data_IF_871918697901
#
_entry.id   IF_871918697901
#
_cell.length_a   1.000
_cell.length_b   1.000
_cell.length_c   1.000
_cell.angle_alpha   90.00
_cell.angle_beta   90.00
_cell.angle_gamma   90.00
#
_symmetry.space_group_name_H-M   'P 1'
#
loop_
_entity.id
_entity.type
_entity.pdbx_description
1 polymer ?
#
# COMPACT_ATOMS: atom_id res chain seq x y z
N UNK A 1 -0.03 12.25 1.34
CA UNK A 1 -1.49 12.70 0.16
C UNK A 1 -1.85 11.67 -0.25
N UNK A 2 -2.96 11.64 -0.34
CA UNK A 2 -3.85 10.51 -1.20
C UNK A 2 -4.67 11.51 -2.22
N UNK A 3 -5.40 12.36 -2.38
CA UNK A 3 -6.27 13.19 -2.97
C UNK A 3 -6.91 14.67 -2.37
N UNK A 4 -7.04 15.76 -3.08
CA UNK A 4 -7.34 16.66 -2.89
C UNK A 4 -8.89 16.81 -3.97
N UNK A 5 -9.66 17.99 -3.52
CA UNK A 5 -10.66 17.92 -4.22
C UNK A 5 -10.49 19.35 -5.08
N UNK A 6 -11.06 19.36 -6.24
CA UNK A 6 -11.83 20.70 -7.00
C UNK A 6 -13.32 20.94 -6.37
N UNK A 7 -12.88 22.05 -5.52
CA UNK A 7 -14.63 22.01 -5.01
C UNK A 7 -15.42 22.91 -6.34
N UNK A 8 -16.85 22.41 -6.06
CA UNK A 8 -17.43 23.34 -7.08
C UNK A 8 -17.98 24.53 -6.15
N UNK A 9 -18.81 25.72 -7.00
CA UNK A 9 -19.14 26.78 -5.96
C UNK A 9 -19.89 26.70 -5.02
N UNK A 10 -20.72 25.58 -4.29
CA UNK A 10 -21.31 25.24 -3.38
C UNK A 10 -20.04 24.47 -2.30
N UNK A 11 -19.33 23.55 -2.84
CA UNK A 11 -18.42 22.72 -2.59
C UNK A 11 -17.38 23.94 -1.36
N UNK A 12 -16.20 22.74 -0.56
CA UNK A 12 -14.93 23.17 -0.06
C UNK A 12 -14.12 22.50 -0.22
N UNK A 13 -12.80 23.02 0.34
CA UNK A 13 -12.00 22.28 -0.22
C UNK A 13 -11.97 20.68 0.90
N UNK A 14 -10.93 19.65 0.55
CA UNK A 14 -11.08 18.74 1.12
C UNK A 14 -9.44 18.08 0.74
N UNK A 15 -8.42 17.64 1.83
CA UNK A 15 -7.50 17.01 1.81
C UNK A 15 -7.13 15.83 2.30
N UNK A 16 -6.71 14.38 2.03
CA UNK A 16 -7.17 13.13 2.47
C UNK A 16 -5.54 13.03 2.53
N UNK A 17 -5.55 12.20 3.77
CA UNK A 17 -4.34 11.06 4.13
C UNK A 17 -4.25 10.09 3.80
N UNK A 18 -3.56 9.29 3.70
CA UNK A 18 -3.45 7.60 3.74
C UNK A 18 -2.03 7.49 4.87
N UNK A 19 -2.43 6.86 6.05
CA UNK A 19 -1.32 5.55 6.60
C UNK A 19 -0.45 4.51 5.88
N UNK A 20 0.15 4.71 4.81
CA UNK A 20 0.85 3.72 4.54
C UNK A 20 1.80 3.25 5.10
N UNK A 21 1.65 3.30 6.30
CA UNK A 21 2.84 2.95 7.08
C UNK A 21 1.69 1.60 8.03
N UNK A 22 2.99 0.68 8.76
CA UNK A 22 2.24 -0.32 9.53
C UNK A 22 2.18 0.39 11.29
N UNK A 23 2.33 1.35 11.75
CA UNK A 23 2.64 2.01 12.29
C UNK A 23 1.16 2.73 13.18
N UNK A 24 0.94 2.93 13.96
CA UNK A 24 -0.62 3.95 14.19
C UNK A 24 0.09 5.42 14.81
N UNK A 25 -0.52 6.19 13.83
CA UNK A 25 -0.14 7.57 13.67
C UNK A 25 -1.24 8.73 14.28
N UNK A 26 -0.65 9.19 15.43
CA UNK A 26 -1.46 10.28 15.90
C UNK A 26 -1.89 11.56 15.28
N UNK A 27 -2.73 12.26 15.09
CA UNK A 27 -3.23 12.52 13.98
C UNK A 27 -3.15 14.13 14.62
N UNK A 28 -3.43 14.43 15.77
CA UNK A 28 -2.80 15.32 16.54
C UNK A 28 -0.95 15.63 16.41
N UNK A 29 0.03 15.55 15.79
CA UNK A 29 0.99 15.72 15.56
C UNK A 29 1.16 15.57 14.11
N UNK A 30 0.27 15.82 13.44
CA UNK A 30 0.60 16.52 11.95
C UNK A 30 -0.53 17.83 11.86
N UNK A 31 0.20 18.38 10.96
CA UNK A 31 0.26 19.66 10.51
C UNK A 31 -0.27 19.74 9.02
N UNK A 32 -0.85 20.61 8.29
CA UNK A 32 -0.97 20.80 6.75
C UNK A 32 -0.55 22.19 6.98
N UNK A 33 0.03 22.64 5.52
CA UNK A 33 0.58 23.98 5.52
C UNK A 33 0.22 24.04 3.60
N UNK A 34 0.78 25.32 3.15
CA UNK A 34 0.92 25.49 2.23
C UNK A 34 2.49 26.01 1.85
N UNK A 35 2.93 26.59 0.36
CA UNK A 35 3.87 27.34 0.12
C UNK A 35 3.29 28.71 -0.11
N UNK A 36 4.34 30.07 -0.26
CA UNK A 36 3.88 31.22 -0.14
C UNK A 36 4.53 31.36 -1.86
N UNK A 37 3.97 32.17 -2.22
CA UNK A 37 5.39 32.74 -3.60
C UNK A 37 6.77 32.55 -3.84
N UNK A 38 7.44 33.14 -2.75
CA UNK A 38 8.58 32.86 -2.66
C UNK A 38 9.04 31.50 -2.13
N UNK A 39 8.36 30.76 -2.02
CA UNK A 39 8.93 29.41 -2.05
C UNK A 39 8.98 28.96 -0.16
N UNK A 40 8.89 29.91 0.81
CA UNK A 40 8.75 29.53 1.93
C UNK A 40 7.38 29.03 2.58
N UNK A 41 7.40 27.95 3.35
CA UNK A 41 6.20 27.34 4.26
C UNK A 41 5.33 28.35 4.74
N UNK A 42 4.41 28.68 4.26
CA UNK A 42 2.85 29.64 4.00
C UNK A 42 2.03 29.24 5.62
N UNK A 43 0.99 29.52 5.44
CA UNK A 43 -0.01 29.41 6.51
C UNK A 43 -0.17 27.72 7.39
N UNK A 44 -0.30 27.75 8.26
CA UNK A 44 -0.10 26.32 9.22
C UNK A 44 -1.35 25.87 9.79
N UNK A 45 -2.22 24.70 9.31
CA UNK A 45 -3.43 24.54 10.30
C UNK A 45 -3.33 22.89 10.94
N UNK A 46 -3.21 23.28 11.92
CA UNK A 46 -3.60 21.79 12.72
C UNK A 46 -4.73 21.04 12.54
N UNK A 47 -4.42 19.88 11.88
CA UNK A 47 -5.55 19.01 11.83
C UNK A 47 -6.77 18.58 13.45
N UNK A 48 -5.84 18.13 14.12
CA UNK A 48 -7.01 17.89 15.31
C UNK A 48 -6.23 18.75 16.38
N UNK A 49 -6.73 19.36 17.40
CA UNK A 49 -6.02 19.21 18.99
C UNK A 49 -5.75 18.38 19.99
N UNK A 50 -6.75 17.04 19.63
CA UNK A 50 -7.46 16.26 20.56
C UNK A 50 -6.41 15.09 19.99
N UNK A 51 -6.30 13.72 20.69
CA UNK A 51 -5.48 12.60 20.14
C UNK A 51 -6.31 11.67 19.53
N UNK A 52 -6.18 11.40 18.23
CA UNK A 52 -7.32 10.83 17.22
C UNK A 52 -5.98 9.46 16.25
N UNK A 53 -5.97 8.41 16.67
CA UNK A 53 -5.28 7.56 15.85
C UNK A 53 -5.77 7.20 14.42
N UNK A 54 -4.60 7.46 13.79
CA UNK A 54 -5.33 7.34 12.18
C UNK A 54 -4.59 5.48 12.01
N UNK A 55 -4.97 4.64 12.14
CA UNK A 55 -4.51 3.48 11.94
C UNK A 55 -3.77 2.84 10.80
N UNK A 56 -3.03 1.74 10.61
CA UNK A 56 -2.38 1.12 9.41
C UNK A 56 -3.92 0.87 8.62
N UNK A 57 -3.15 1.81 7.13
CA UNK A 57 -3.73 1.27 5.75
C UNK A 57 -5.29 2.39 5.87
N UNK A 58 -5.51 3.42 7.02
CA UNK A 58 -6.56 4.07 6.79
C UNK A 58 -6.21 5.82 6.26
N UNK A 59 -7.92 6.34 5.82
CA UNK A 59 -7.54 7.23 5.34
C UNK A 59 -8.51 8.40 5.76
N UNK A 60 -7.96 9.20 5.92
CA UNK A 60 -8.65 10.72 6.65
C UNK A 60 -9.02 11.60 5.87
N UNK A 61 -10.05 12.05 5.96
CA UNK A 61 -10.55 13.73 5.25
C UNK A 61 -9.90 14.23 5.82
N UNK A 62 -9.74 15.76 5.84
CA UNK A 62 -9.79 16.82 6.59
C UNK A 62 -10.46 18.26 5.63
N UNK A 63 -11.50 18.84 6.15
CA UNK A 63 -11.50 20.04 5.70
C UNK A 63 -12.35 20.99 6.46
N UNK A 64 -12.75 22.26 6.21
CA UNK A 64 -12.84 23.35 6.34
C UNK A 64 -14.65 22.91 7.21
N UNK A 65 -15.01 22.41 6.15
CA UNK A 65 -16.44 21.86 6.73
C UNK A 65 -17.02 19.90 5.87
N UNK A 66 -16.52 18.92 6.86
CA UNK A 66 -16.79 18.03 6.73
C UNK A 66 -18.50 17.72 5.96
N UNK A 67 -19.52 17.80 6.36
CA UNK A 67 -20.86 18.12 6.10
C UNK A 67 -20.92 18.58 4.92
N UNK A 68 -20.31 19.60 4.37
CA UNK A 68 -20.54 20.05 2.74
C UNK A 68 -20.05 18.96 2.07
N UNK A 69 -18.41 18.61 2.46
CA UNK A 69 -17.70 17.41 1.69
C UNK A 69 -19.00 16.09 1.59
N UNK A 70 -20.02 15.84 2.28
CA UNK A 70 -20.80 14.86 2.54
C UNK A 70 -21.79 14.58 1.48
N UNK A 71 -22.19 16.31 1.34
CA UNK A 71 -23.17 16.48 0.58
C UNK A 71 -22.53 16.11 -1.05
N UNK A 72 -21.68 16.53 -1.46
CA UNK A 72 -20.64 16.70 -3.01
C UNK A 72 -20.43 14.85 -3.16
N UNK A 73 -20.19 14.11 -1.79
CA UNK A 73 -19.36 13.30 -2.58
C UNK A 73 -20.10 11.85 -1.48
N UNK A 74 -19.78 10.82 -1.73
CA UNK A 74 -20.11 9.80 -1.05
C UNK A 74 -19.06 9.15 -0.17
N UNK A 75 -18.89 9.82 1.16
CA UNK A 75 -18.47 9.19 2.47
C UNK A 75 -18.04 7.93 2.56
N UNK A 76 -17.89 7.07 2.48
CA UNK A 76 -17.47 5.73 2.96
C UNK A 76 -17.44 5.52 4.74
N UNK A 77 -17.02 6.40 5.11
CA UNK A 77 -16.55 6.08 6.90
C UNK A 77 -16.69 7.47 7.68
N UNK A 78 -17.59 7.76 7.47
CA UNK A 78 -17.87 10.04 7.99
C UNK A 78 -16.92 9.66 9.49
N UNK A 79 -16.54 8.51 10.33
CA UNK A 79 -16.26 8.90 11.17
C UNK A 79 -14.61 9.40 11.13
N UNK A 80 -13.84 8.95 9.93
CA UNK A 80 -12.60 9.43 9.63
C UNK A 80 -12.68 10.68 8.54
N UNK A 81 -13.87 11.33 8.20
CA UNK A 81 -14.20 12.76 8.21
C UNK A 81 -13.75 13.99 9.25
N UNK A 82 -12.84 14.43 9.37
CA UNK A 82 -12.58 15.47 10.17
C UNK A 82 -12.95 17.03 10.06
N UNK A 83 -13.17 18.18 10.74
CA UNK A 83 -12.93 19.12 10.48
C UNK A 83 -11.95 19.57 11.42
N UNK A 84 -11.02 20.31 10.31
CA UNK A 84 -9.56 20.95 10.44
C UNK A 84 -9.71 21.87 11.67
N UNK A 85 -8.93 21.99 12.58
CA UNK A 85 -9.05 22.44 14.35
C UNK A 85 -8.30 24.19 14.12
N UNK A 86 -7.44 23.79 13.25
CA UNK A 86 -6.98 25.04 12.62
C UNK A 86 -8.01 26.16 11.45
N UNK A 87 -7.17 27.08 11.07
CA UNK A 87 -7.56 27.19 9.38
C UNK A 87 -6.89 26.26 8.57
N UNK A 88 -7.70 26.04 7.08
CA UNK A 88 -7.59 25.45 6.49
C UNK A 88 -6.27 26.38 5.49
N UNK A 89 -5.32 25.86 5.10
CA UNK A 89 -4.29 26.73 4.47
C UNK A 89 -4.77 26.81 2.69
N UNK A 90 -4.57 28.05 2.26
CA UNK A 90 -5.17 28.35 1.05
C UNK A 90 -4.54 27.46 -0.26
N UNK A 91 -5.38 26.66 -1.16
CA UNK A 91 -5.09 25.55 -1.84
C UNK A 91 -6.11 25.58 -3.12
N UNK A 92 -5.51 26.72 -3.69
CA UNK A 92 -6.02 27.65 -5.29
C UNK A 92 -6.66 26.46 -6.10
N UNK A 93 -7.75 25.98 -6.61
CA UNK A 93 -8.15 25.22 -8.24
C UNK A 93 -7.20 25.09 -9.27
N UNK A 94 -6.18 26.27 -9.58
CA UNK A 94 -5.57 26.18 -10.67
C UNK A 94 -4.43 25.21 -10.13
N UNK A 95 -3.66 26.13 -8.83
CA UNK A 95 -1.90 25.43 -9.11
C UNK A 95 -1.84 25.75 -7.36
N UNK A 96 -0.98 25.00 -6.74
CA UNK A 96 -1.19 25.35 -5.41
C UNK A 96 0.36 24.48 -4.74
N UNK A 97 0.40 24.10 -3.67
CA UNK A 97 1.49 23.34 -2.82
C UNK A 97 0.51 22.81 -1.65
N UNK A 98 0.40 21.46 -1.40
CA UNK A 98 0.27 20.63 -0.06
C UNK A 98 1.48 20.61 0.44
N UNK A 99 1.59 20.75 2.13
CA UNK A 99 2.39 20.31 2.35
C UNK A 99 1.69 19.37 3.72
N UNK A 100 2.41 18.28 4.26
CA UNK A 100 2.16 17.99 5.15
C UNK A 100 3.24 17.23 6.68
N UNK A 101 3.39 18.33 7.67
CA UNK A 101 4.87 18.46 8.85
C UNK A 101 3.55 17.83 9.85
N UNK A 102 5.19 17.28 10.66
CA UNK A 102 4.90 16.57 12.15
C UNK A 102 5.16 17.90 12.72
N UNK A 103 4.67 17.90 13.69
CA UNK A 103 4.66 19.02 15.02
C UNK A 103 6.08 19.57 15.20
N UNK A 104 7.14 18.84 14.66
CA UNK A 104 8.06 19.29 14.70
C UNK A 104 9.18 19.78 13.18
N UNK A 105 8.17 20.46 12.56
CA UNK A 105 8.18 21.17 11.79
C UNK A 105 8.55 20.20 10.31
N UNK A 106 8.42 19.25 10.72
CA UNK A 106 9.10 18.20 9.24
C UNK A 106 8.66 17.86 8.25
N UNK A 107 8.71 18.14 7.06
CA UNK A 107 7.93 17.59 6.00
C UNK A 107 7.52 16.07 5.56
N UNK A 108 6.54 15.79 6.30
CA UNK A 108 6.41 14.50 6.05
C UNK A 108 6.11 14.05 4.20
N UNK A 109 5.00 14.84 3.26
CA UNK A 109 4.72 14.89 2.34
C UNK A 109 4.52 16.23 1.64
N UNK A 110 5.31 16.41 0.24
CA UNK A 110 4.89 17.79 -0.47
C UNK A 110 4.27 17.42 -1.64
N UNK A 111 3.44 17.99 -2.33
CA UNK A 111 2.78 17.99 -3.46
C UNK A 111 2.75 19.31 -3.93
N UNK A 112 3.18 19.71 -5.13
CA UNK A 112 2.84 21.09 -5.89
C UNK A 112 2.63 20.57 -7.05
N UNK A 113 0.66 20.75 -7.21
CA UNK A 113 -0.37 20.24 -7.92
C UNK A 113 -0.73 21.23 -9.00
N UNK A 114 -1.12 20.88 -10.00
CA UNK A 114 -1.61 22.18 -10.79
C UNK A 114 -3.00 21.13 -12.03
N UNK A 115 -3.91 22.44 -12.29
CA UNK A 115 -5.28 21.75 -12.59
C UNK A 115 -4.84 21.07 -14.03
N UNK A 116 -4.38 21.20 -14.26
CA UNK A 116 -3.61 20.31 -16.19
C UNK A 116 -2.82 18.96 -15.71
N UNK A 117 -3.50 18.99 -14.36
CA UNK A 117 -3.05 17.14 -14.27
C UNK A 117 -4.05 16.54 -14.35
N UNK A 118 -5.77 17.23 -14.53
CA UNK A 118 -7.07 16.35 -14.71
C UNK A 118 -6.90 15.70 -15.63
N UNK A 119 -7.55 14.69 -15.73
CA UNK A 119 -8.01 14.08 -17.55
C UNK A 119 -8.16 14.69 -18.76
N UNK A 120 -7.17 15.10 -19.62
CA UNK A 120 -7.32 16.06 -20.70
C UNK A 120 -8.21 16.00 -21.35
N UNK A 121 -9.80 15.47 -21.19
CA UNK A 121 -10.56 15.72 -22.04
C UNK A 121 -11.66 16.45 -21.48
N UNK A 122 -11.42 16.52 -19.64
CA UNK A 122 -12.34 16.74 -19.02
C UNK A 122 -12.56 18.03 -19.42
N UNK A 123 -12.99 18.89 -19.66
CA UNK A 123 -13.52 20.64 -19.83
C UNK A 123 -14.04 21.23 -18.92
N UNK A 124 -14.91 20.58 -17.42
CA UNK A 124 -15.62 20.96 -16.47
C UNK A 124 -14.68 20.16 -15.28
N UNK A 125 -14.12 20.85 -14.81
CA UNK A 125 -13.36 19.86 -13.32
C UNK A 125 -13.71 20.59 -11.80
N UNK A 126 -14.59 21.20 -11.81
CA UNK A 126 -15.80 21.49 -11.16
C UNK A 126 -16.29 19.98 -10.38
N UNK A 127 -15.92 19.78 -9.25
CA UNK A 127 -16.07 18.88 -8.16
C UNK A 127 -15.37 18.33 -8.29
N UNK A 128 -14.35 17.78 -9.36
CA UNK A 128 -13.71 16.23 -9.41
C UNK A 128 -12.86 16.19 -8.66
N UNK A 129 -12.51 15.41 -8.00
CA UNK A 129 -11.29 14.92 -7.18
C UNK A 129 -9.81 14.74 -8.17
N UNK A 130 -8.83 15.59 -7.44
CA UNK A 130 -7.37 14.75 -8.44
C UNK A 130 -7.33 13.59 -7.34
N UNK A 131 -6.38 12.18 -7.39
CA UNK A 131 -6.27 11.19 -7.15
C UNK A 131 -4.97 10.95 -7.54
N UNK A 132 -4.00 10.40 -6.57
CA UNK A 132 -3.15 9.50 -6.41
C UNK A 132 -3.26 8.17 -7.23
N UNK A 133 -2.45 8.03 -8.04
CA UNK A 133 -2.31 6.28 -8.18
C UNK A 133 -1.44 5.16 -7.79
N UNK A 134 -0.30 5.88 -7.55
CA UNK A 134 0.60 4.73 -6.50
C UNK A 134 0.49 5.49 -5.29
N UNK A 135 0.19 5.03 -4.04
CA UNK A 135 0.98 5.57 -2.80
C UNK A 135 2.08 5.20 -2.46
N UNK A 136 3.26 4.39 -3.04
CA UNK A 136 4.40 4.24 -2.93
C UNK A 136 5.05 5.35 -4.02
N UNK A 137 5.15 5.63 -5.04
CA UNK A 137 5.49 6.09 -5.58
C UNK A 137 5.79 7.77 -5.32
N UNK A 138 6.32 8.71 -5.71
CA UNK A 138 6.37 9.78 -4.96
C UNK A 138 5.14 10.60 -5.76
N UNK A 139 4.31 11.74 -4.66
CA UNK A 139 3.54 12.57 -4.65
C UNK A 139 4.13 13.73 -5.86
N UNK A 140 5.30 14.45 -5.90
CA UNK A 140 5.26 15.01 -7.07
C UNK A 140 6.29 14.98 -8.15
N UNK A 141 4.87 14.21 -8.59
CA UNK A 141 4.98 13.75 -10.14
C UNK A 141 3.32 13.83 -10.45
N UNK A 142 3.28 14.45 -11.71
CA UNK A 142 2.06 14.13 -12.71
C UNK A 142 1.73 13.63 -12.66
N UNK A 143 2.49 12.54 -13.23
CA UNK A 143 1.43 11.17 -14.35
C UNK A 143 1.80 9.98 -13.02
N UNK A 144 1.85 10.62 -11.80
CA UNK A 144 1.04 10.03 -10.25
C UNK A 144 -0.57 10.17 -9.97
N UNK A 145 -0.39 11.03 -10.67
CA UNK A 145 -2.45 11.70 -10.43
C UNK A 145 -3.03 11.88 -11.60
N UNK A 146 -4.36 12.12 -11.06
CA UNK A 146 -5.12 12.00 -12.32
C UNK A 146 -6.78 11.90 -11.67
N UNK A 147 -7.83 12.16 -12.78
CA UNK A 147 -9.19 13.01 -11.90
C UNK A 147 -9.67 11.51 -11.57
N UNK A 148 -10.57 12.16 -10.06
CA UNK A 148 -11.46 10.74 -9.52
C UNK A 148 -12.59 9.89 -10.87
N UNK A 149 -12.71 8.81 -10.89
CA UNK A 149 -14.01 8.17 -12.09
C UNK A 149 -15.30 8.77 -11.62
N UNK A 150 -16.24 9.34 -12.66
CA UNK A 150 -17.62 9.53 -12.81
C UNK A 150 -18.19 8.17 -12.14
N UNK A 151 -17.83 6.61 -12.24
CA UNK A 151 -18.87 5.86 -11.52
C UNK A 151 -18.96 5.85 -10.03
N UNK A 152 -18.10 6.44 -9.74
CA UNK A 152 -17.81 6.63 -7.81
C UNK A 152 -18.22 8.15 -7.57
N UNK A 153 -18.92 8.53 -8.54
CA UNK A 153 -18.84 9.81 -8.19
C UNK A 153 -18.09 11.25 -7.87
N UNK A 154 -17.39 10.91 -8.71
CA UNK A 154 -15.90 12.32 -8.90
C UNK A 154 -14.95 11.84 -7.86
N UNK A 155 -14.86 11.56 -7.02
CA UNK A 155 -14.59 11.54 -5.69
C UNK A 155 -14.49 10.39 -4.73
N UNK A 156 -13.03 9.15 -3.74
CA UNK A 156 -13.70 8.37 -3.23
C UNK A 156 -13.10 8.60 -1.56
N UNK A 157 -13.59 10.29 -0.59
CA UNK A 157 -13.59 10.46 0.82
C UNK A 157 -13.66 9.16 1.17
N UNK A 158 -12.22 9.16 2.30
CA UNK A 158 -12.54 7.89 3.13
C UNK A 158 -12.42 6.12 2.60
N UNK A 159 -11.88 6.22 1.24
CA UNK A 159 -11.95 5.17 0.42
C UNK A 159 -10.83 4.93 -0.02
N UNK A 160 -10.32 3.62 -0.91
CA UNK A 160 -9.59 3.89 -1.73
C UNK A 160 -9.84 4.32 -3.08
N UNK A 161 -8.60 5.28 -3.69
CA UNK A 161 -8.81 6.24 -4.97
C UNK A 161 -9.44 5.37 -6.03
N UNK A 162 -10.26 5.89 -6.62
CA UNK A 162 -11.07 5.21 -7.91
C UNK A 162 -9.80 4.54 -9.02
N UNK A 163 -8.65 5.52 -9.13
CA UNK A 163 -7.74 5.71 -9.73
C UNK A 163 -6.23 5.08 -8.91
N UNK A 164 -6.65 3.81 -7.93
CA UNK A 164 -5.29 3.50 -7.21
C UNK A 164 -4.76 2.60 -8.39
N UNK A 165 -3.58 2.38 -8.43
CA UNK A 165 -2.78 1.64 -8.66
C UNK A 165 -2.86 0.10 -7.70
N UNK A 166 -3.87 -0.58 -7.56
CA UNK A 166 -3.85 -1.90 -6.62
C UNK A 166 -2.76 -2.54 -7.26
N UNK A 167 -1.48 -2.60 -6.82
CA UNK A 167 -0.66 -3.41 -6.85
C UNK A 167 -1.51 -5.22 -6.91
N UNK A 168 -1.81 -4.98 -8.26
CA UNK A 168 -2.75 -5.78 -9.37
C UNK A 168 -2.62 -7.22 -8.08
N UNK A 169 -2.99 -7.80 -6.99
CA UNK A 169 -3.09 -9.26 -6.62
C UNK A 169 -3.51 -9.79 -7.79
N UNK A 170 -2.06 -9.83 -8.87
CA UNK A 170 -1.77 -11.15 -9.64
C UNK A 170 -1.62 -11.99 -8.38
N UNK A 171 -2.60 -12.60 -7.69
CA UNK A 171 -2.52 -13.43 -6.49
C UNK A 171 -2.24 -15.16 -7.34
N UNK A 172 -0.73 -14.80 -7.11
CA UNK A 172 0.11 -15.61 -7.02
C UNK A 172 -0.09 -16.31 -5.69
N UNK A 173 -0.71 -17.83 -5.38
CA UNK A 173 -0.44 -18.31 -3.96
C UNK A 173 0.33 -19.44 -4.15
N UNK A 174 1.16 -19.28 -2.99
CA UNK A 174 2.06 -20.14 -2.34
C UNK A 174 1.64 -21.08 -1.25
N UNK A 175 1.25 -22.17 -1.53
CA UNK A 175 0.88 -23.05 -0.20
C UNK A 175 1.62 -24.43 0.16
N UNK A 176 2.07 -24.61 1.56
CA UNK A 176 2.84 -25.58 1.99
C UNK A 176 2.15 -27.13 2.84
N UNK A 177 2.42 -28.18 1.90
CA UNK A 177 1.30 -29.58 2.05
C UNK A 177 2.49 -30.27 1.84
N UNK A 178 2.94 -31.55 3.00
CA UNK A 178 2.00 -30.94 4.47
C UNK A 178 2.92 -30.08 5.26
N UNK A 179 2.24 -29.48 6.42
CA UNK A 179 2.54 -28.29 6.50
C UNK A 179 3.47 -28.86 7.65
N UNK A 180 3.33 -29.89 8.14
CA UNK A 180 4.34 -30.88 9.06
C UNK A 180 4.76 -32.69 8.08
N UNK A 181 6.02 -32.37 8.47
CA UNK A 181 6.53 -33.85 7.66
C UNK A 181 7.61 -34.45 8.60
N UNK A 182 8.19 -36.07 8.16
CA UNK A 182 9.40 -36.59 8.55
C UNK A 182 9.74 -37.08 7.78
N UNK A 183 11.09 -36.64 7.33
CA UNK A 183 12.05 -37.31 6.35
C UNK A 183 12.92 -38.75 6.69
N UNK A 184 11.94 -39.57 7.16
CA UNK A 184 12.41 -40.70 7.93
C UNK A 184 12.56 -42.04 6.78
N UNK A 185 11.88 -41.94 5.67
CA UNK A 185 11.33 -42.77 4.44
C UNK A 185 10.88 -43.74 4.43
N UNK A 186 9.76 -43.55 5.67
CA UNK A 186 8.90 -44.85 5.78
C UNK A 186 7.71 -44.94 4.82
N UNK A 187 7.48 -43.50 3.82
CA UNK A 187 7.03 -43.51 2.63
C UNK A 187 5.70 -43.28 3.36
N UNK A 188 5.38 -42.05 4.74
CA UNK A 188 4.72 -41.71 4.97
C UNK A 188 5.20 -39.94 5.17
N UNK A 189 4.78 -38.84 4.27
CA UNK A 189 5.27 -37.65 4.88
C UNK A 189 6.49 -37.22 4.69
N UNK A 190 7.08 -37.89 3.86
CA UNK A 190 8.52 -37.65 3.60
C UNK A 190 9.17 -36.05 3.36
N UNK A 191 8.20 -35.54 2.95
CA UNK A 191 8.59 -34.41 1.99
C UNK A 191 7.48 -33.27 2.03
N UNK A 192 7.94 -32.13 1.90
CA UNK A 192 6.65 -30.82 1.48
C UNK A 192 6.69 -30.64 0.58
N UNK A 193 5.39 -30.30 0.18
CA UNK A 193 5.73 -29.53 -1.36
C UNK A 193 5.25 -28.16 -1.28
N UNK A 194 5.78 -27.29 -2.18
CA UNK A 194 5.68 -25.44 -1.98
C UNK A 194 5.03 -25.57 -3.86
N UNK A 195 3.54 -25.98 -3.42
CA UNK A 195 2.62 -25.27 -4.24
C UNK A 195 2.51 -23.66 -4.69
N UNK A 196 2.00 -23.79 -6.21
CA UNK A 196 2.06 -22.66 -6.29
C UNK A 196 0.84 -22.61 -7.79
N UNK A 197 0.78 -21.41 -7.80
CA UNK A 197 -1.08 -21.06 -8.73
C UNK A 197 -0.67 -19.26 -9.23
N UNK A 198 -0.22 -19.04 -10.56
CA UNK A 198 -0.25 -17.49 -10.86
C UNK A 198 -1.62 -17.28 -11.79
N UNK A 199 -1.71 -15.70 -11.63
CA UNK A 199 -2.55 -15.22 -12.68
C UNK A 199 -2.31 -15.35 -13.83
N UNK A 200 -1.11 -15.37 -14.51
CA UNK A 200 -0.61 -15.75 -15.69
C UNK A 200 1.18 -16.22 -15.59
N UNK A 201 1.44 -16.62 -16.88
CA UNK A 201 2.33 -16.93 -17.38
C UNK A 201 3.88 -15.96 -17.08
N UNK A 202 4.66 -17.03 -17.16
CA UNK A 202 5.87 -15.82 -17.05
C UNK A 202 6.43 -15.47 -16.10
N UNK A 203 6.17 -16.22 -15.10
CA UNK A 203 7.02 -15.70 -13.63
C UNK A 203 7.84 -16.79 -13.50
N UNK A 204 8.98 -15.99 -12.80
CA UNK A 204 10.01 -17.43 -12.40
C UNK A 204 10.19 -17.24 -10.65
N UNK A 205 10.59 -18.45 -9.96
CA UNK A 205 10.64 -18.19 -8.57
C UNK A 205 12.18 -18.75 -8.31
N UNK A 206 12.38 -17.59 -7.01
CA UNK A 206 13.42 -18.24 -6.11
C UNK A 206 13.02 -18.99 -4.88
N UNK A 207 13.31 -20.05 -4.14
CA UNK A 207 12.85 -20.56 -3.16
C UNK A 207 14.26 -20.63 -2.04
N UNK A 208 13.97 -20.23 -1.04
CA UNK A 208 15.16 -20.67 -0.10
C UNK A 208 14.55 -21.17 1.19
N UNK A 209 15.30 -22.31 1.98
CA UNK A 209 14.62 -22.55 3.33
C UNK A 209 15.70 -22.04 4.26
N UNK A 210 14.84 -20.86 5.42
CA UNK A 210 15.53 -20.69 6.50
C UNK A 210 14.87 -21.26 7.97
N UNK A 211 16.33 -21.35 8.87
CA UNK A 211 15.80 -21.63 10.18
C UNK A 211 14.87 -20.56 10.90
N UNK A 212 14.53 -20.91 12.28
CA UNK A 212 13.54 -19.99 12.75
C UNK A 212 14.38 -18.47 13.52
N UNK A 213 15.39 -18.61 13.10
CA UNK A 213 15.98 -17.28 12.95
C UNK A 213 16.51 -16.61 11.59
N UNK A 214 16.12 -17.21 10.59
CA UNK A 214 15.71 -16.58 9.53
C UNK A 214 17.05 -17.07 8.85
N UNK A 215 18.10 -17.58 9.28
CA UNK A 215 19.37 -17.66 8.19
C UNK A 215 18.67 -18.84 7.27
N UNK A 216 19.80 -18.95 6.17
CA UNK A 216 19.59 -19.64 5.27
C UNK A 216 20.24 -21.46 5.71
N UNK A 217 19.87 -21.75 5.09
CA UNK A 217 19.86 -23.61 5.19
C UNK A 217 19.87 -24.42 4.02
N UNK A 218 18.99 -23.69 3.05
CA UNK A 218 19.13 -24.54 1.60
C UNK A 218 18.57 -23.51 0.73
N UNK A 219 19.32 -23.26 -0.74
CA UNK A 219 18.41 -22.79 -1.49
C UNK A 219 18.04 -23.57 -2.57
N UNK A 220 16.56 -23.81 -2.83
CA UNK A 220 16.27 -25.10 -3.00
C UNK A 220 15.86 -24.94 -4.71
N UNK A 221 15.64 -23.46 -4.52
CA UNK A 221 15.61 -23.05 -6.27
C UNK A 221 16.27 -21.49 -6.39
N UNK A 222 16.97 -21.56 -7.48
CA UNK A 222 17.12 -20.26 -8.52
C UNK A 222 17.08 -19.86 -9.48
N UNK A 223 16.10 -18.96 -9.84
CA UNK A 223 15.58 -18.42 -10.93
C UNK A 223 14.61 -19.41 -11.76
N UNK A 224 13.56 -20.09 -11.28
CA UNK A 224 13.42 -21.02 -11.92
C UNK A 224 12.24 -20.70 -12.30
N UNK A 225 12.11 -20.88 -14.03
CA UNK A 225 10.90 -21.03 -14.69
C UNK A 225 10.01 -21.36 -14.11
N UNK A 226 8.30 -20.92 -13.88
CA UNK A 226 7.47 -21.65 -13.44
C UNK A 226 6.11 -21.70 -14.71
N UNK A 227 5.25 -22.32 -14.91
CA UNK A 227 3.90 -22.59 -15.24
C UNK A 227 3.26 -21.81 -14.52
N UNK A 228 2.23 -21.77 -15.18
CA UNK A 228 0.58 -21.01 -14.01
C UNK A 228 0.71 -21.20 -12.74
N UNK A 229 0.54 -23.05 -12.95
CA UNK A 229 0.67 -23.78 -11.05
C UNK A 229 1.64 -24.74 -11.58
N UNK A 230 1.79 -25.17 -10.42
CA UNK A 230 3.03 -26.18 -10.15
C UNK A 230 3.36 -26.29 -9.09
N UNK A 231 4.71 -27.28 -8.45
CA UNK A 231 4.91 -27.61 -7.13
C UNK A 231 6.86 -27.61 -6.80
N UNK A 232 7.34 -27.48 -6.19
CA UNK A 232 8.64 -27.56 -5.35
C UNK A 232 8.75 -29.08 -4.24
N UNK A 233 9.52 -29.40 -4.30
CA UNK A 233 9.92 -30.31 -2.93
C UNK A 233 11.11 -30.49 -2.24
N UNK A 234 10.73 -30.34 -0.56
CA UNK A 234 11.78 -30.30 -0.38
C UNK A 234 11.64 -31.34 1.05
N UNK A 235 12.98 -32.29 0.85
CA UNK A 235 12.93 -33.29 1.60
C UNK A 235 13.54 -33.16 2.76
N UNK A 236 14.13 -32.08 3.35
CA UNK A 236 14.30 -31.71 5.00
C UNK A 236 15.64 -32.05 4.82
N UNK A 237 16.34 -31.48 3.73
CA UNK A 237 18.06 -31.62 3.72
C UNK A 237 18.01 -30.47 3.58
N UNK A 238 19.65 -29.90 3.75
CA UNK A 238 20.23 -28.84 3.68
C UNK A 238 21.15 -28.60 2.23
N UNK A 239 21.58 -27.92 2.24
CA UNK A 239 22.74 -27.44 0.49
C UNK A 239 23.60 -28.51 0.74
N UNK A 240 24.40 -29.18 1.94
CA UNK A 240 25.49 -30.11 2.23
C UNK A 240 24.64 -31.55 1.95
N UNK A 241 23.16 -31.97 1.54
CA UNK A 241 22.46 -33.19 1.78
C UNK A 241 22.57 -33.95 3.19
N UNK A 242 22.93 -32.51 4.37
CA UNK A 242 22.97 -33.03 5.79
C UNK A 242 21.08 -33.14 6.03
N UNK A 243 20.44 -34.03 6.77
CA UNK A 243 19.17 -33.66 7.44
C UNK A 243 19.53 -32.47 8.26
N UNK A 244 17.96 -31.56 8.55
CA UNK A 244 18.13 -30.46 9.22
C UNK A 244 17.42 -30.99 10.36
N UNK A 245 17.59 -30.09 11.46
CA UNK A 245 17.24 -30.65 13.14
C UNK A 245 15.96 -30.47 13.03
N UNK A 246 15.29 -31.52 13.61
CA UNK A 246 13.80 -30.94 14.18
C UNK A 246 13.31 -29.64 14.17
N UNK A 247 12.31 -29.08 13.83
CA UNK A 247 11.90 -27.70 14.27
C UNK A 247 10.96 -26.99 13.45
N UNK A 248 10.88 -25.61 13.17
CA UNK A 248 9.76 -24.81 12.11
C UNK A 248 11.13 -24.22 11.47
N UNK A 249 10.66 -23.96 10.21
CA UNK A 249 12.10 -23.89 9.38
C UNK A 249 10.48 -22.55 8.32
N UNK A 250 10.81 -21.37 7.63
CA UNK A 250 10.43 -20.42 7.21
C UNK A 250 10.88 -20.88 5.19
N UNK A 251 9.95 -21.21 4.50
CA UNK A 251 9.82 -21.48 2.89
C UNK A 251 9.76 -19.91 2.44
N UNK A 252 10.89 -19.50 2.33
CA UNK A 252 10.43 -18.22 1.32
C UNK A 252 10.39 -18.18 -0.06
N UNK A 253 10.02 -17.83 -0.29
CA UNK A 253 9.57 -17.99 -1.97
C UNK A 253 9.72 -16.67 -2.53
N UNK A 254 10.57 -15.80 -3.62
CA UNK A 254 10.65 -14.57 -4.42
C UNK A 254 9.95 -15.02 -5.65
N UNK A 255 9.00 -14.52 -5.95
CA UNK A 255 8.60 -14.45 -7.97
C UNK A 255 8.71 -13.23 -8.19
N UNK A 256 8.86 -13.27 -9.74
CA UNK A 256 8.92 -12.02 -10.52
C UNK A 256 8.92 -12.46 -11.88
N UNK A 257 8.81 -11.34 -12.76
CA UNK A 257 8.79 -11.69 -14.30
C UNK A 257 8.94 -10.40 -14.82
N UNK A 258 9.21 -10.99 -16.16
CA UNK A 258 9.73 -9.95 -17.24
C UNK A 258 8.87 -8.36 -17.25
N UNK A 259 7.70 -8.24 -16.50
CA UNK A 259 6.94 -7.18 -16.70
C UNK A 259 7.57 -6.13 -15.29
N UNK A 260 8.20 -6.44 -14.54
CA UNK A 260 8.96 -6.05 -13.42
C UNK A 260 7.73 -6.75 -12.23
N UNK A 261 6.62 -7.42 -12.47
CA UNK A 261 6.45 -7.68 -11.20
C UNK A 261 6.96 -8.43 -10.26
N UNK A 262 6.87 -8.58 -8.65
CA UNK A 262 7.75 -9.08 -7.93
C UNK A 262 6.32 -9.27 -6.67
N UNK A 263 6.85 -10.01 -6.62
CA UNK A 263 5.95 -10.84 -5.17
C UNK A 263 6.56 -11.70 -4.31
N UNK A 264 6.44 -12.01 -2.08
CA UNK A 264 7.68 -12.44 -1.70
C UNK A 264 6.67 -12.91 -1.19
N UNK A 265 6.91 -14.54 -0.54
CA UNK A 265 5.89 -15.18 0.60
C UNK A 265 7.08 -15.78 1.68
N UNK A 266 6.06 -16.10 2.64
CA UNK A 266 6.78 -16.75 3.71
C UNK A 266 5.91 -17.53 4.19
N UNK A 267 6.32 -18.55 4.11
CA UNK A 267 5.25 -20.00 4.72
C UNK A 267 5.73 -20.74 5.73
N UNK A 268 5.75 -21.52 6.25
CA UNK A 268 6.12 -22.50 7.23
C UNK A 268 5.65 -23.78 7.30
N UNK A 269 6.80 -24.39 7.51
CA UNK A 269 6.66 -25.98 7.62
C UNK A 269 7.44 -26.39 8.81
N UNK A 270 7.18 -27.49 9.31
CA UNK A 270 7.66 -28.20 10.84
C UNK A 270 8.15 -29.48 10.14
N UNK A 271 9.48 -30.02 10.39
CA UNK A 271 10.33 -31.44 10.52
C UNK A 271 9.86 -31.93 12.08
N UNK A 272 9.47 -33.06 12.08
CA UNK A 272 9.13 -33.49 13.19
C UNK A 272 9.87 -35.38 13.23
N UNK A 273 10.36 -35.58 14.48
CA UNK A 273 10.78 -37.10 14.47
C UNK A 273 9.54 -37.86 15.34
N UNK A 274 8.82 -39.03 14.18
CA UNK A 274 8.26 -40.00 14.73
C UNK A 274 9.10 -40.73 16.10
N UNK A 275 8.10 -40.42 16.97
CA UNK A 275 8.43 -41.52 17.89
C UNK A 275 8.39 -42.80 17.66
#
# INVERSE_FOLDING_TARGET
MKSFSTPNPQGVDYIELYNRSNKIINVQQLVLANRSSNGSIGTFGSILTDNFPLFPQEYLVVSADPATVAQQYTVMKPGLSVKIAGSMPSYPDDKGTVLLLNNAGRILDEVTYDDNWHFALINNKEGIALERIDANATSNKKDNWTSAAKTVGYGTPTAANSQQKTAVANTASISIQPGIFSPDNDGFEDFALIQYQFAQPGYVANITIMDAAGRPVKVLQRNATCGISGNFRWDGLNDKLQKVPVGTYIIFTEIFNLQGQRQVFKNTVTIAKKF
#
